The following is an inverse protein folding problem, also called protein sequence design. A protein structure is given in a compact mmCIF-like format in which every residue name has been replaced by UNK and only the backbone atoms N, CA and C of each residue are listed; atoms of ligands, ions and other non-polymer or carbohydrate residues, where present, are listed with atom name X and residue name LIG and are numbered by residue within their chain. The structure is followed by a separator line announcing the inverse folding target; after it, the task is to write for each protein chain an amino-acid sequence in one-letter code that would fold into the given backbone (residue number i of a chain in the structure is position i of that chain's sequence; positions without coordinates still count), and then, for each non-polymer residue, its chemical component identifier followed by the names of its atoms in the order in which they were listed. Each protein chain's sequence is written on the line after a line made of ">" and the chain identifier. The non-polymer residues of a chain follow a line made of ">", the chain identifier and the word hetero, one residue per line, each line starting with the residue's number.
data_IF_602138394565
#
_entry.id   IF_602138394565
#
_cell.length_a   1.000
_cell.length_b   1.000
_cell.length_c   1.000
_cell.angle_alpha   90.00
_cell.angle_beta   90.00
_cell.angle_gamma   90.00
#
_symmetry.space_group_name_H-M   'P 1'
#
loop_
_entity.id
_entity.type
_entity.pdbx_description
1 polymer ?
#
# COMPACT_ATOMS: atom_id res chain seq x y z
N UNK A 1 -16.85 28.06 -60.49
CA UNK A 1 -16.06 27.14 -61.16
C UNK A 1 -14.98 27.29 -60.35
N UNK A 2 -14.61 26.17 -59.16
CA UNK A 2 -14.75 24.63 -59.02
C UNK A 2 -14.28 24.53 -57.89
N UNK A 3 -14.82 23.76 -56.80
CA UNK A 3 -15.12 22.60 -56.02
C UNK A 3 -13.83 21.73 -56.31
N UNK A 4 -13.61 21.39 -54.76
CA UNK A 4 -12.58 20.48 -54.13
C UNK A 4 -11.90 19.87 -54.11
N UNK A 5 -11.58 18.67 -53.88
CA UNK A 5 -11.52 19.14 -52.11
C UNK A 5 -9.45 18.29 -51.76
N UNK A 6 -9.03 18.50 -50.39
CA UNK A 6 -8.28 17.73 -49.75
C UNK A 6 -8.62 17.97 -48.19
N UNK A 7 -8.75 17.20 -47.67
CA UNK A 7 -8.83 16.93 -46.07
C UNK A 7 -7.47 16.46 -45.07
N UNK A 8 -7.23 17.40 -44.80
CA UNK A 8 -5.48 17.06 -44.38
C UNK A 8 -6.08 17.22 -42.49
N UNK A 9 -5.54 15.36 -42.33
CA UNK A 9 -6.16 15.28 -40.75
C UNK A 9 -5.95 16.13 -39.75
N UNK A 10 -6.61 16.38 -38.91
CA UNK A 10 -6.35 17.06 -37.31
C UNK A 10 -5.42 15.59 -36.29
N UNK A 11 -4.53 15.41 -36.41
CA UNK A 11 -3.75 14.63 -35.71
C UNK A 11 -2.61 15.98 -35.19
N UNK A 12 -2.56 16.06 -33.48
CA UNK A 12 -3.06 15.20 -32.51
C UNK A 12 -1.51 15.61 -31.80
N UNK A 13 -1.05 16.24 -31.08
CA UNK A 13 -0.17 16.36 -29.89
C UNK A 13 -0.19 17.73 -28.68
N UNK A 14 -1.76 16.95 -27.85
CA UNK A 14 -1.93 17.23 -26.43
C UNK A 14 -0.66 16.29 -25.69
N UNK A 15 0.57 16.68 -25.49
CA UNK A 15 0.73 15.80 -25.16
C UNK A 15 0.92 16.36 -23.45
N UNK A 16 -0.12 16.02 -22.95
CA UNK A 16 -0.69 16.08 -21.51
C UNK A 16 0.64 15.10 -20.85
N UNK A 17 0.75 15.54 -19.77
CA UNK A 17 2.10 14.91 -18.74
C UNK A 17 0.79 14.08 -17.79
N UNK A 18 1.04 12.72 -18.48
CA UNK A 18 0.11 11.95 -17.54
C UNK A 18 0.93 11.60 -16.52
N UNK A 19 0.66 12.50 -15.01
CA UNK A 19 1.02 12.83 -14.19
C UNK A 19 -0.29 11.49 -13.79
N UNK A 20 0.19 10.74 -13.48
CA UNK A 20 -0.96 9.06 -12.79
C UNK A 20 -1.05 9.63 -11.37
N UNK A 21 -1.84 10.47 -10.93
CA UNK A 21 -2.56 10.92 -9.93
C UNK A 21 -3.46 9.61 -9.70
N UNK A 22 -3.06 8.96 -8.80
CA UNK A 22 -3.99 7.93 -7.93
C UNK A 22 -4.74 8.45 -7.62
N UNK A 23 -5.86 8.20 -7.16
CA UNK A 23 -6.63 8.72 -6.09
C UNK A 23 -6.43 8.69 -4.52
N UNK A 24 -5.01 8.92 -4.12
CA UNK A 24 -5.63 8.58 -2.30
C UNK A 24 -6.19 8.94 -1.81
N UNK A 25 -7.63 9.63 -1.92
CA UNK A 25 -8.43 10.31 -1.41
C UNK A 25 -9.61 8.98 -1.42
N UNK A 26 -9.68 7.46 -1.35
CA UNK A 26 -10.29 6.32 -1.14
C UNK A 26 -9.90 6.17 0.29
N UNK A 27 -10.33 7.03 1.15
CA UNK A 27 -9.38 6.55 2.30
C UNK A 27 -9.94 4.62 2.65
N UNK A 28 -8.64 4.14 3.17
CA UNK A 28 -8.84 2.73 3.54
C UNK A 28 -9.49 3.11 4.77
N UNK A 29 -10.19 2.08 4.61
CA UNK A 29 -12.01 1.56 5.54
C UNK A 29 -10.99 1.05 6.76
N UNK A 30 -11.24 1.66 8.50
CA UNK A 30 -10.91 1.44 9.50
C UNK A 30 -11.91 1.02 10.20
N UNK A 31 -11.93 -0.21 10.24
CA UNK A 31 -13.16 -1.23 11.20
C UNK A 31 -12.84 -0.70 12.42
N UNK A 32 -13.30 -0.01 13.53
CA UNK A 32 -13.51 -0.17 15.16
C UNK A 32 -14.67 -1.33 15.58
N UNK A 33 -14.36 -1.74 16.22
CA UNK A 33 -15.15 -2.59 17.01
C UNK A 33 -16.11 -2.17 18.09
N UNK A 34 -17.04 -2.14 17.74
CA UNK A 34 -18.17 -0.90 18.47
C UNK A 34 -18.35 -2.45 20.17
N UNK A 35 -17.85 -2.45 20.91
CA UNK A 35 -18.50 -2.57 22.08
C UNK A 35 -18.91 -1.81 22.94
N UNK A 36 -20.16 -2.38 22.89
CA UNK A 36 -21.02 -1.74 23.99
C UNK A 36 -20.63 -1.88 25.64
N UNK A 37 -20.09 -0.65 26.09
CA UNK A 37 -20.33 -0.41 27.02
C UNK A 37 -19.37 -1.07 28.44
N UNK A 38 -18.02 -0.89 28.90
CA UNK A 38 -17.45 -1.35 29.78
C UNK A 38 -16.03 -2.48 29.54
N UNK A 39 -14.69 -1.40 29.69
CA UNK A 39 -14.05 -1.90 29.71
C UNK A 39 -12.91 -2.65 28.14
N UNK A 40 -12.29 -1.47 27.69
CA UNK A 40 -10.82 -1.45 27.95
C UNK A 40 -10.10 -2.50 26.04
N UNK A 41 -10.61 -2.38 25.27
CA UNK A 41 -10.21 -3.20 24.09
C UNK A 41 -10.58 -2.95 22.61
N UNK A 42 -10.55 -1.68 21.85
CA UNK A 42 -10.98 -1.14 20.75
C UNK A 42 -9.49 -0.89 19.91
N UNK A 43 -9.41 -1.89 19.31
CA UNK A 43 -7.31 -1.54 18.92
C UNK A 43 -7.80 -1.61 17.27
N UNK A 44 -8.06 -0.79 16.34
CA UNK A 44 -7.97 -0.49 15.20
C UNK A 44 -7.71 -1.08 13.91
N UNK A 45 -8.72 -1.93 13.25
CA UNK A 45 -8.27 -3.09 12.40
C UNK A 45 -8.55 -1.79 11.07
N UNK A 46 -7.12 -2.40 10.19
CA UNK A 46 -7.34 -0.88 9.04
C UNK A 46 -6.70 -2.09 7.62
N UNK A 47 -7.70 -1.97 6.87
CA UNK A 47 -7.68 -2.30 5.76
C UNK A 47 -6.28 -2.35 4.45
N UNK A 48 -6.31 -3.44 3.89
CA UNK A 48 -4.82 -3.67 3.12
C UNK A 48 -5.53 -2.81 1.82
N UNK A 49 -4.73 -1.90 1.27
CA UNK A 49 -4.48 -1.29 -0.18
C UNK A 49 -3.57 -1.22 -0.94
N UNK A 50 -4.03 -2.28 -2.18
CA UNK A 50 -2.87 -2.30 -3.18
C UNK A 50 -2.68 -1.44 -3.92
N UNK A 51 -1.58 -0.79 -4.29
CA UNK A 51 -1.15 0.09 -5.28
C UNK A 51 -1.14 0.04 -6.65
N UNK A 52 -1.97 0.05 -7.08
CA UNK A 52 -3.05 -0.37 -8.75
C UNK A 52 -1.62 -0.10 -10.13
N UNK A 53 -1.20 1.21 -10.08
CA UNK A 53 -0.19 1.26 -10.46
C UNK A 53 1.37 1.04 -10.41
N UNK A 54 1.32 0.24 -9.78
CA UNK A 54 2.71 -0.74 -9.15
C UNK A 54 3.21 -1.50 -10.39
N UNK A 55 2.36 -1.99 -10.70
CA UNK A 55 2.49 -3.24 -12.04
C UNK A 55 3.09 -2.64 -13.19
N UNK A 56 2.35 -1.01 -13.14
CA UNK A 56 2.62 -0.10 -14.40
C UNK A 56 4.57 -0.06 -14.62
N UNK A 57 4.98 0.34 -12.90
CA UNK A 57 6.83 0.63 -13.18
C UNK A 57 7.42 -0.41 -12.69
N UNK A 58 6.53 -2.02 -12.82
CA UNK A 58 7.56 -3.22 -12.74
C UNK A 58 7.58 -3.50 -11.27
N UNK A 59 7.02 -2.56 -10.43
CA UNK A 59 6.84 -2.82 -8.95
C UNK A 59 6.12 -3.94 -8.36
N UNK A 60 6.05 -4.88 -8.13
CA UNK A 60 5.27 -6.34 -7.92
C UNK A 60 5.81 -7.21 -6.89
N UNK A 61 5.15 -7.72 -6.17
CA UNK A 61 5.51 -9.14 -5.39
C UNK A 61 6.16 -9.89 -5.95
N UNK A 62 6.95 -11.14 -5.06
CA UNK A 62 7.73 -12.41 -5.86
C UNK A 62 6.71 -13.19 -6.63
N UNK A 63 5.45 -13.29 -6.40
CA UNK A 63 4.70 -14.08 -7.33
C UNK A 63 3.65 -12.96 -8.23
N UNK A 64 4.51 -12.07 -8.33
CA UNK A 64 3.92 -10.53 -9.63
C UNK A 64 2.34 -10.01 -8.85
N UNK A 65 1.96 -10.35 -7.74
CA UNK A 65 0.43 -9.69 -7.55
C UNK A 65 1.33 -8.62 -7.50
N UNK A 66 -0.03 -6.97 -6.91
CA UNK A 66 0.22 -5.73 -6.15
C UNK A 66 1.12 -6.22 -4.56
N UNK A 67 2.29 -5.18 -4.78
CA UNK A 67 2.46 -4.49 -3.56
C UNK A 67 1.00 -3.78 -2.65
N UNK A 68 1.10 -3.84 -1.72
CA UNK A 68 0.28 -2.79 -0.68
C UNK A 68 0.91 -2.89 0.50
N UNK A 69 -0.33 -1.86 1.24
CA UNK A 69 0.28 -1.06 2.68
C UNK A 69 -1.56 -1.06 3.50
N UNK A 70 -1.13 -0.86 4.60
CA UNK A 70 -2.21 -0.91 5.95
C UNK A 70 -1.81 0.33 6.33
N UNK A 71 -2.84 1.86 5.98
CA UNK A 71 -3.00 2.99 5.97
C UNK A 71 -4.25 3.44 7.35
N UNK A 72 -3.70 4.10 8.21
CA UNK A 72 -4.83 5.10 9.61
C UNK A 72 -3.68 6.19 9.42
N UNK A 73 -5.37 6.75 9.34
CA UNK A 73 -5.23 8.66 8.97
C UNK A 73 -4.92 8.72 10.36
N UNK A 74 -3.76 9.68 10.30
CA UNK A 74 -3.70 11.19 11.55
C UNK A 74 -4.61 11.85 11.67
N UNK A 75 -4.86 12.27 12.64
CA UNK A 75 -5.90 13.67 13.58
C UNK A 75 -5.10 14.47 14.33
N UNK A 76 -5.88 15.34 14.06
CA UNK A 76 -5.32 16.59 15.35
C UNK A 76 -4.46 17.55 14.86
N UNK A 77 -3.30 17.35 15.95
CA UNK A 77 -1.91 17.58 15.55
C UNK A 77 -0.73 16.72 14.96
N UNK A 78 -1.62 15.66 15.24
CA UNK A 78 -0.67 14.13 14.59
C UNK A 78 -1.23 14.21 12.87
N UNK A 79 -1.62 14.98 12.69
CA UNK A 79 -2.13 14.82 10.91
C UNK A 79 -1.32 15.12 9.69
N UNK A 80 -0.24 15.53 9.94
CA UNK A 80 0.69 15.83 9.33
C UNK A 80 2.22 15.33 9.26
N UNK A 81 2.37 14.67 10.81
CA UNK A 81 3.39 13.53 10.71
C UNK A 81 3.06 12.10 10.72
N UNK A 82 4.09 11.68 10.28
CA UNK A 82 3.86 10.03 9.67
C UNK A 82 4.75 8.74 10.70
N UNK A 83 4.67 8.02 10.43
CA UNK A 83 5.40 6.57 11.13
C UNK A 83 4.70 5.82 10.01
N UNK A 84 5.96 5.33 9.83
CA UNK A 84 6.61 4.18 8.63
C UNK A 84 7.00 2.86 9.34
N UNK A 85 5.92 2.22 9.03
CA UNK A 85 6.77 0.55 9.63
C UNK A 85 6.68 -0.15 8.69
N UNK A 86 7.93 -0.74 8.50
CA UNK A 86 8.26 -1.98 6.99
C UNK A 86 7.95 -2.75 7.89
N UNK A 87 7.00 -4.48 7.14
CA UNK A 87 6.79 -5.76 7.85
C UNK A 87 8.15 -6.20 7.96
N UNK A 88 9.02 -7.10 9.04
CA UNK A 88 9.77 -7.89 8.45
C UNK A 88 9.63 -9.08 8.19
N UNK A 89 10.44 -10.18 8.20
CA UNK A 89 10.02 -11.57 7.79
C UNK A 89 11.34 -12.35 6.97
N UNK A 90 12.81 -11.91 7.02
CA UNK A 90 13.59 -12.61 6.61
C UNK A 90 13.84 -12.59 5.39
N UNK A 91 15.12 -13.04 4.52
CA UNK A 91 14.48 -13.31 2.69
C UNK A 91 14.97 -14.37 2.50
N UNK A 92 15.00 -14.49 1.43
CA UNK A 92 15.23 -15.92 0.48
C UNK A 92 16.60 -15.94 0.02
N UNK A 93 17.21 -16.43 -0.09
CA UNK A 93 19.16 -16.89 -0.54
C UNK A 93 19.17 -17.34 -1.80
N UNK A 94 18.12 -17.98 -2.52
CA UNK A 94 18.35 -18.50 -3.48
C UNK A 94 16.99 -18.94 -4.32
N UNK A 95 17.26 -19.17 -6.18
CA UNK A 95 15.96 -19.67 -6.38
C UNK A 95 14.94 -20.19 -5.73
N UNK A 96 15.32 -21.48 -5.02
CA UNK A 96 14.86 -22.49 -4.46
C UNK A 96 13.43 -22.01 -3.33
N UNK A 97 14.50 -21.20 -2.56
CA UNK A 97 13.58 -20.78 -1.39
C UNK A 97 12.79 -19.34 -1.71
N UNK A 98 13.13 -18.98 -2.56
CA UNK A 98 12.31 -17.30 -3.39
C UNK A 98 10.77 -18.35 -3.97
N UNK A 99 10.99 -19.10 -4.61
CA UNK A 99 9.99 -20.02 -5.33
C UNK A 99 9.44 -20.39 -4.28
N UNK A 100 9.71 -20.99 -3.56
CA UNK A 100 8.95 -21.51 -2.18
C UNK A 100 8.07 -20.41 -1.68
N UNK A 101 8.99 -19.07 -1.54
CA UNK A 101 8.05 -17.76 -0.51
C UNK A 101 7.00 -17.28 -1.69
N UNK A 102 6.70 -17.41 -2.54
CA UNK A 102 5.94 -16.60 -3.65
C UNK A 102 5.06 -17.32 -2.86
N UNK A 103 4.43 -18.67 -2.46
CA UNK A 103 2.88 -18.89 -1.91
C UNK A 103 2.42 -18.58 -1.29
N UNK A 104 3.20 -17.91 -0.35
CA UNK A 104 3.03 -17.27 1.12
C UNK A 104 2.86 -15.87 0.87
N UNK A 105 1.69 -15.10 2.02
CA UNK A 105 1.73 -13.99 2.86
C UNK A 105 3.36 -12.66 2.56
N UNK A 106 4.33 -13.26 2.63
CA UNK A 106 5.92 -12.52 2.48
C UNK A 106 6.62 -13.02 0.94
N UNK A 107 5.62 -13.39 0.00
CA UNK A 107 5.69 -13.25 -1.35
C UNK A 107 4.45 -12.95 -2.19
N UNK A 108 3.68 -13.01 -1.29
CA UNK A 108 2.25 -12.53 -2.44
C UNK A 108 1.34 -12.00 -1.99
N UNK A 109 0.71 -10.89 -2.60
CA UNK A 109 -0.62 -10.03 -1.58
C UNK A 109 -1.66 -10.75 -1.71
N UNK A 110 -2.04 -11.70 -2.71
CA UNK A 110 -3.17 -12.96 -2.54
C UNK A 110 -3.43 -13.90 -1.39
N UNK A 111 -2.03 -13.50 -0.40
CA UNK A 111 -2.29 -14.41 1.03
C UNK A 111 -1.79 -13.54 2.13
N UNK A 112 -1.74 -12.29 1.61
CA UNK A 112 -2.00 -11.37 2.54
C UNK A 112 -3.55 -10.96 3.74
N UNK A 113 -2.86 -10.58 5.20
CA UNK A 113 -4.55 -9.84 6.05
C UNK A 113 -5.20 -8.82 4.89
N UNK A 114 -6.44 -9.15 4.85
CA UNK A 114 -7.11 -7.94 4.60
C UNK A 114 -7.63 -7.02 5.34
N UNK A 115 -7.48 -7.18 6.58
CA UNK A 115 -7.27 -6.28 7.52
C UNK A 115 -6.57 -6.81 8.73
N UNK A 116 -5.65 -6.05 9.29
CA UNK A 116 -4.40 -6.05 10.66
C UNK A 116 -4.87 -4.77 11.69
N UNK A 117 -5.18 -5.84 12.62
CA UNK A 117 -5.30 -4.83 13.79
C UNK A 117 -4.01 -3.92 14.08
N UNK A 118 -3.71 -2.70 14.35
CA UNK A 118 -2.47 -1.97 14.51
C UNK A 118 -2.30 -1.82 16.32
N UNK A 119 -1.38 -2.50 16.58
CA UNK A 119 -1.10 -2.31 18.38
C UNK A 119 0.49 -1.86 18.61
N UNK A 120 1.16 -1.87 19.87
CA UNK A 120 1.93 -1.06 19.92
C UNK A 120 2.08 0.03 19.60
N UNK A 121 3.75 0.66 18.90
CA UNK A 121 4.04 1.73 18.43
C UNK A 121 3.01 2.09 17.01
N UNK A 122 2.41 1.09 16.85
CA UNK A 122 1.46 1.48 15.72
C UNK A 122 -0.38 1.56 16.43
N UNK A 123 -0.61 1.44 17.43
CA UNK A 123 -1.97 1.35 18.22
C UNK A 123 -2.41 2.95 18.06
N UNK A 124 -3.71 3.20 17.95
CA UNK A 124 -4.00 4.57 17.88
C UNK A 124 -4.78 4.96 19.50
N UNK A 125 -4.05 4.20 20.58
CA UNK A 125 -4.80 4.51 21.45
C UNK A 125 -3.31 4.70 22.77
N UNK A 126 -3.24 6.10 23.32
CA UNK A 126 -2.73 6.90 23.84
C UNK A 126 -2.16 6.22 24.89
N UNK A 127 -2.83 5.25 25.80
CA UNK A 127 -2.12 4.20 26.88
C UNK A 127 -0.91 3.59 26.24
N UNK A 128 -1.37 2.80 24.83
CA UNK A 128 -0.23 1.89 24.19
C UNK A 128 1.04 2.83 23.69
N UNK A 129 0.87 3.79 23.03
CA UNK A 129 1.40 4.61 22.18
C UNK A 129 1.44 6.56 22.31
N UNK A 130 1.62 6.66 23.51
CA UNK A 130 1.65 8.02 23.97
C UNK A 130 1.74 9.31 23.23
N UNK A 131 2.87 8.69 22.17
CA UNK A 131 3.81 10.16 20.86
C UNK A 131 3.31 9.62 19.85
N UNK A 132 3.06 8.77 19.22
CA UNK A 132 2.24 8.37 17.84
C UNK A 132 0.89 8.26 17.53
N UNK A 133 0.04 8.03 18.68
CA UNK A 133 -1.33 7.45 18.73
C UNK A 133 -2.44 8.23 17.94
N UNK A 134 -2.13 9.66 17.34
CA UNK A 134 -2.53 10.83 16.51
C UNK A 134 -1.59 10.64 15.12
N UNK A 135 -0.82 10.09 14.79
CA UNK A 135 -0.01 10.31 13.68
C UNK A 135 -0.52 9.70 12.48
N UNK A 136 -0.39 10.14 10.71
CA UNK A 136 -0.68 9.15 10.05
C UNK A 136 0.11 7.66 10.41
N UNK A 137 -0.01 6.32 10.26
CA UNK A 137 0.48 5.31 10.11
C UNK A 137 0.45 4.40 9.30
N UNK A 138 1.13 4.15 9.27
CA UNK A 138 1.13 3.04 7.55
C UNK A 138 2.06 1.66 7.84
N UNK A 139 2.13 0.86 7.88
CA UNK A 139 2.45 -0.72 7.71
C UNK A 139 2.55 -1.07 6.00
N UNK A 140 3.62 -1.00 5.54
CA UNK A 140 4.19 -1.46 4.13
C UNK A 140 4.54 -3.18 4.31
N UNK A 141 3.54 -3.82 3.91
CA UNK A 141 3.62 -4.95 3.65
C UNK A 141 4.92 -5.43 2.87
N UNK A 142 5.79 -6.53 3.32
CA UNK A 142 6.54 -7.08 2.79
C UNK A 142 6.62 -8.62 2.06
N UNK A 143 6.85 -8.05 0.29
CA UNK A 143 6.43 -9.42 -0.58
C UNK A 143 7.95 -9.13 -1.35
N UNK A 144 8.79 -8.18 -1.54
CA UNK A 144 10.40 -8.82 -2.02
C UNK A 144 10.75 -9.75 -1.72
N UNK A 145 10.92 -10.16 -0.35
CA UNK A 145 11.89 -11.48 -0.32
C UNK A 145 13.17 -10.85 -0.16
N UNK A 146 13.58 -9.62 -0.24
CA UNK A 146 15.29 -9.06 -0.14
C UNK A 146 15.22 -7.87 0.74
N UNK A 147 14.36 -7.91 1.65
CA UNK A 147 14.28 -7.19 2.86
C UNK A 147 14.02 -5.79 2.80
N UNK A 148 13.33 -5.49 1.33
CA UNK A 148 13.40 -3.86 0.80
C UNK A 148 14.73 -3.23 0.08
N UNK A 149 15.81 -4.54 0.17
CA UNK A 149 16.73 -3.67 -0.86
C UNK A 149 17.00 -4.11 -1.82
N UNK A 150 16.39 -5.09 -3.04
CA UNK A 150 15.62 -5.18 -4.19
C UNK A 150 15.29 -3.61 -5.35
N UNK A 151 15.83 -4.19 -6.49
CA UNK A 151 16.02 -2.55 -7.37
C UNK A 151 15.67 -3.68 -8.75
N UNK A 152 15.59 -4.93 -8.66
CA UNK A 152 15.48 -6.34 -10.01
C UNK A 152 14.23 -5.94 -10.79
N UNK A 153 14.65 -5.56 -11.91
CA UNK A 153 13.38 -5.39 -13.02
C UNK A 153 13.22 -7.21 -13.94
N UNK A 154 13.96 -7.48 -13.39
CA UNK A 154 14.22 -9.20 -14.85
C UNK A 154 13.09 -9.86 -13.85
N UNK A 155 12.28 -10.18 -14.78
CA UNK A 155 11.47 -11.40 -15.11
C UNK A 155 11.90 -12.07 -15.62
#
# INVERSE_FOLDING_TARGET
>A
MGSWPLLALVLGFLAGIARGSEPWSNGTQVYSTNANSGSGSNGAFVALTLIQSAAAKGAVCLDGSLPGYHLHRGSGSGSNNWLVNLEGGGWCNDVKSCVFRKGSRRGSSNHMERQLQFTGIMSNRPEENPDFYNWNRVKVRYCDGGSFTGDGADA
#
